data_IF_032942024735
#
_entry.id   IF_032942024735
#
_cell.length_a   1.000
_cell.length_b   1.000
_cell.length_c   1.000
_cell.angle_alpha   90.00
_cell.angle_beta   90.00
_cell.angle_gamma   90.00
#
_symmetry.space_group_name_H-M   'P 1'
#
loop_
_entity.id
_entity.type
_entity.pdbx_description
1 polymer ?
#
# COMPACT_ATOMS: atom_id res chain seq x y z
N UNK A 1 8.12 -15.69 -35.10
CA UNK A 1 7.99 -13.78 -35.90
C UNK A 1 7.71 -14.53 -37.45
N UNK A 2 6.65 -14.20 -38.51
CA UNK A 2 6.86 -14.62 -39.38
C UNK A 2 8.17 -13.26 -40.05
N UNK A 3 8.75 -14.44 -40.93
CA UNK A 3 10.04 -13.50 -41.97
C UNK A 3 9.53 -12.98 -43.24
N UNK A 4 8.56 -12.73 -43.15
CA UNK A 4 8.01 -11.88 -44.33
C UNK A 4 7.37 -10.78 -44.28
N UNK A 5 6.81 -10.59 -42.80
CA UNK A 5 6.92 -9.04 -42.48
C UNK A 5 7.36 -8.05 -42.77
N UNK A 6 6.12 -7.04 -43.74
CA UNK A 6 6.63 -5.52 -44.25
C UNK A 6 7.22 -4.72 -43.00
N UNK A 7 8.18 -4.47 -43.10
CA UNK A 7 8.36 -3.51 -41.43
C UNK A 7 8.20 -2.02 -41.53
N UNK A 8 6.99 -1.39 -41.51
CA UNK A 8 7.26 0.00 -41.48
C UNK A 8 7.09 1.02 -40.42
N UNK A 9 7.77 0.95 -39.60
CA UNK A 9 8.90 1.58 -38.68
C UNK A 9 9.52 1.07 -37.45
N UNK A 10 10.17 1.99 -37.24
CA UNK A 10 11.45 1.62 -35.91
C UNK A 10 11.28 0.06 -34.97
N UNK A 11 11.65 -0.35 -34.78
CA UNK A 11 11.37 -1.48 -33.93
C UNK A 11 12.92 -1.94 -33.13
N UNK A 12 12.98 -1.94 -31.87
CA UNK A 12 14.00 -2.05 -31.09
C UNK A 12 13.49 -3.12 -29.48
N UNK A 13 14.23 -3.33 -29.03
CA UNK A 13 14.03 -3.67 -27.39
C UNK A 13 14.78 -2.86 -26.59
N UNK A 14 14.72 -2.57 -25.01
CA UNK A 14 15.53 -1.77 -24.08
C UNK A 14 15.02 -3.16 -22.78
N UNK A 15 16.43 -2.47 -22.44
CA UNK A 15 16.91 -3.42 -21.16
C UNK A 15 16.80 -2.55 -19.96
N UNK A 16 16.16 -2.77 -18.59
CA UNK A 16 16.14 -2.04 -17.82
C UNK A 16 17.12 -2.01 -16.91
N UNK A 17 17.18 -0.87 -16.56
CA UNK A 17 18.52 -0.16 -15.44
C UNK A 17 18.26 -0.68 -13.65
N UNK A 18 16.77 -0.19 -13.91
CA UNK A 18 16.35 0.01 -12.50
C UNK A 18 16.27 -1.75 -11.71
N UNK A 19 16.58 -1.17 -10.55
CA UNK A 19 16.99 -2.66 -9.92
C UNK A 19 15.38 -3.55 -9.26
N UNK A 20 14.49 -2.72 -9.51
CA UNK A 20 13.16 -3.21 -9.41
C UNK A 20 12.41 -3.26 -10.34
N UNK A 21 11.25 -4.45 -11.05
CA UNK A 21 10.39 -4.60 -12.09
C UNK A 21 8.76 -4.27 -11.44
N UNK A 22 8.77 -3.25 -10.31
CA UNK A 22 7.59 -2.85 -10.12
C UNK A 22 7.14 -1.76 -11.33
N UNK A 23 5.87 -1.64 -11.23
CA UNK A 23 5.58 -0.70 -12.36
C UNK A 23 6.00 1.13 -11.90
N UNK A 24 6.26 1.55 -10.62
CA UNK A 24 6.84 2.92 -10.68
C UNK A 24 7.97 2.55 -10.97
N UNK A 25 8.93 1.87 -10.79
CA UNK A 25 10.42 2.09 -11.65
C UNK A 25 10.29 2.03 -12.65
N UNK A 26 9.53 0.93 -13.51
CA UNK A 26 9.83 1.02 -15.31
C UNK A 26 9.05 2.19 -15.93
N UNK A 27 8.24 2.63 -15.17
CA UNK A 27 7.91 4.27 -15.55
C UNK A 27 8.65 5.38 -15.43
N UNK A 28 9.27 5.27 -14.60
CA UNK A 28 10.34 6.41 -13.78
C UNK A 28 11.50 6.24 -15.02
N UNK A 29 11.81 4.79 -15.19
CA UNK A 29 13.06 5.26 -16.11
C UNK A 29 12.70 5.53 -17.58
N UNK A 30 11.27 5.13 -17.83
CA UNK A 30 10.72 5.42 -19.84
C UNK A 30 10.69 6.74 -19.71
N UNK A 31 10.70 7.76 -18.77
CA UNK A 31 10.46 8.92 -18.33
C UNK A 31 11.78 9.34 -17.88
N UNK A 32 12.85 8.53 -17.90
CA UNK A 32 14.21 9.16 -18.06
C UNK A 32 15.39 9.07 -16.45
N UNK A 33 14.49 8.67 -15.55
CA UNK A 33 14.32 8.33 -13.91
C UNK A 33 14.75 7.36 -13.57
N UNK A 34 15.92 6.36 -13.99
CA UNK A 34 15.99 4.92 -13.70
C UNK A 34 16.52 4.76 -12.03
N UNK A 35 15.34 3.84 -11.43
CA UNK A 35 15.08 3.53 -9.75
C UNK A 35 16.39 2.43 -9.57
N UNK A 36 17.43 3.35 -8.83
CA UNK A 36 18.37 2.43 -8.74
C UNK A 36 18.73 1.87 -7.51
N UNK A 37 17.44 1.95 -6.43
CA UNK A 37 17.21 1.42 -4.91
C UNK A 37 16.00 0.91 -4.87
N UNK A 38 15.68 0.06 -4.57
CA UNK A 38 14.88 -1.49 -4.03
C UNK A 38 13.87 -0.81 -2.70
N UNK A 39 12.94 -0.65 -3.73
CA UNK A 39 11.56 -0.70 -2.85
C UNK A 39 11.41 -1.45 -1.73
N UNK A 40 11.10 -1.07 -0.55
CA UNK A 40 10.55 -2.51 0.89
C UNK A 40 8.74 -3.21 0.02
N UNK A 41 8.94 -4.50 0.49
CA UNK A 41 7.93 -5.25 0.49
C UNK A 41 7.53 -5.75 2.23
N UNK A 42 6.35 -5.73 2.25
CA UNK A 42 5.84 -6.78 3.22
C UNK A 42 5.38 -8.14 2.76
N UNK A 43 6.19 -8.97 3.13
CA UNK A 43 6.37 -10.29 2.39
C UNK A 43 5.77 -11.38 2.83
N UNK A 44 5.54 -11.47 4.44
CA UNK A 44 4.40 -12.50 4.98
C UNK A 44 3.04 -12.06 4.91
N UNK A 45 2.11 -12.91 4.37
CA UNK A 45 1.25 -13.26 4.53
C UNK A 45 0.11 -12.70 5.73
N UNK A 46 0.64 -12.66 6.97
CA UNK A 46 0.12 -12.73 8.07
C UNK A 46 1.13 -12.32 9.47
N UNK A 47 0.94 -11.18 10.09
CA UNK A 47 1.58 -10.04 11.00
C UNK A 47 2.81 -9.34 9.91
N UNK A 48 2.28 -8.86 8.79
CA UNK A 48 2.61 -8.56 7.33
C UNK A 48 3.93 -7.49 8.28
N UNK A 49 3.45 -6.27 8.90
CA UNK A 49 4.12 -5.16 9.44
C UNK A 49 5.17 -5.85 10.68
N UNK A 50 5.93 -5.34 10.74
CA UNK A 50 7.05 -5.37 12.03
C UNK A 50 6.25 -4.81 13.46
N UNK A 51 6.18 -4.95 14.05
CA UNK A 51 5.31 -4.88 15.26
C UNK A 51 5.85 -3.25 15.94
N UNK A 52 7.26 -3.15 16.00
CA UNK A 52 7.65 -1.75 15.67
C UNK A 52 7.13 -0.29 15.00
N UNK A 53 6.95 -0.78 14.07
CA UNK A 53 6.16 0.49 12.94
C UNK A 53 4.41 0.19 13.83
N UNK A 54 3.88 -0.74 13.76
CA UNK A 54 2.78 -0.34 14.33
C UNK A 54 2.41 -0.26 15.85
N UNK A 55 3.09 -0.60 16.46
CA UNK A 55 3.50 0.22 17.94
C UNK A 55 3.63 1.91 17.56
N UNK A 56 4.74 2.36 17.25
CA UNK A 56 4.67 3.57 16.67
C UNK A 56 3.33 4.30 15.87
N UNK A 57 2.61 3.46 15.03
CA UNK A 57 1.25 4.35 14.28
C UNK A 57 0.38 4.50 15.63
N UNK A 58 0.19 3.35 16.55
CA UNK A 58 -0.94 2.96 17.61
C UNK A 58 -0.50 4.33 18.70
N UNK A 59 1.14 4.46 19.38
CA UNK A 59 1.37 5.57 20.17
C UNK A 59 1.23 6.95 19.43
N UNK A 60 1.71 7.35 17.92
CA UNK A 60 1.92 8.58 17.51
C UNK A 60 -0.07 9.06 17.09
N UNK A 61 -0.92 8.12 16.36
CA UNK A 61 -2.00 8.61 15.98
C UNK A 61 -3.42 8.31 16.95
N UNK A 62 -2.70 7.86 18.33
CA UNK A 62 -3.78 7.79 19.69
C UNK A 62 -5.29 7.10 19.27
N UNK A 63 -4.45 5.54 18.91
CA UNK A 63 -5.55 4.86 18.62
C UNK A 63 -5.52 3.95 19.51
N UNK A 64 -7.39 3.11 19.52
CA UNK A 64 -7.26 2.22 20.64
C UNK A 64 -6.87 0.58 20.15
N UNK A 65 -6.05 0.62 18.77
CA UNK A 65 -4.99 -0.10 18.57
C UNK A 65 -5.44 -0.76 16.90
N UNK A 66 -5.46 -1.78 16.94
CA UNK A 66 -5.17 -1.75 14.98
C UNK A 66 -6.11 -3.62 14.88
N UNK A 67 -6.49 -3.43 13.35
CA UNK A 67 -7.20 -5.11 13.09
C UNK A 67 -6.10 -5.06 11.83
N UNK A 68 -6.19 -6.44 11.21
CA UNK A 68 -5.50 -6.86 10.22
C UNK A 68 -4.40 -7.23 10.50
N UNK A 69 -3.40 -6.54 10.06
CA UNK A 69 -1.69 -7.09 9.91
C UNK A 69 -1.64 -8.08 8.97
N UNK A 70 -2.30 -8.15 7.57
CA UNK A 70 -1.78 -9.27 6.61
C UNK A 70 -2.31 -8.74 5.42
N UNK A 71 -1.65 -9.09 4.51
CA UNK A 71 -2.05 -9.04 3.07
C UNK A 71 -3.42 -9.85 2.52
N UNK A 72 -4.52 -8.82 2.00
CA UNK A 72 -5.50 -8.98 1.88
C UNK A 72 -6.16 -7.95 0.31
N UNK A 73 -7.32 -8.51 -0.25
CA UNK A 73 -7.47 -7.45 -1.20
C UNK A 73 -9.04 -6.64 0.10
N UNK A 74 -8.86 -5.58 -0.83
CA UNK A 74 -9.54 -4.18 0.14
C UNK A 74 -11.40 -4.71 0.11
N UNK A 75 -12.06 -5.83 -1.11
CA UNK A 75 -13.14 -6.07 -0.63
C UNK A 75 -12.99 -7.36 0.39
N UNK A 76 -12.24 -8.26 0.30
CA UNK A 76 -12.31 -9.35 1.56
C UNK A 76 -11.97 -8.87 2.95
N UNK A 77 -10.97 -7.90 3.11
CA UNK A 77 -10.59 -7.37 4.44
C UNK A 77 -12.06 -6.41 5.16
N UNK A 78 -12.33 -5.68 4.34
CA UNK A 78 -13.97 -4.95 4.63
C UNK A 78 -14.60 -6.00 5.15
N UNK A 79 -15.08 -7.06 4.35
CA UNK A 79 -15.94 -8.10 4.75
C UNK A 79 -15.47 -8.53 5.50
N UNK A 80 -14.59 -9.28 6.36
CA UNK A 80 -13.90 -9.60 7.61
C UNK A 80 -13.86 -8.92 8.65
N UNK A 81 -13.27 -7.50 8.52
CA UNK A 81 -12.53 -6.55 9.77
C UNK A 81 -14.07 -5.03 9.53
N UNK A 82 -15.13 -5.10 8.54
CA UNK A 82 -15.63 -3.93 9.06
C UNK A 82 -16.21 -3.77 9.69
N UNK A 83 -17.03 -4.53 10.13
CA UNK A 83 -18.13 -4.39 11.36
C UNK A 83 -17.13 -4.39 12.77
N UNK A 84 -16.20 -4.89 12.81
CA UNK A 84 -15.46 -4.88 13.90
C UNK A 84 -14.91 -3.55 14.50
N UNK A 85 -14.43 -2.52 13.24
CA UNK A 85 -13.30 -1.32 13.28
C UNK A 85 -14.64 -0.69 13.52
N UNK A 86 -16.05 -1.02 13.21
CA UNK A 86 -16.99 0.30 13.55
C UNK A 86 -17.57 0.15 14.44
N UNK A 87 -17.37 -0.82 15.29
CA UNK A 87 -17.25 -0.79 16.78
C UNK A 87 -16.41 -0.66 17.61
N UNK A 88 -15.11 -1.16 16.98
CA UNK A 88 -13.85 -0.96 18.05
C UNK A 88 -13.55 0.31 17.89
N UNK A 89 -13.85 0.93 16.78
CA UNK A 89 -12.74 2.35 16.46
C UNK A 89 -11.44 2.07 15.78
N UNK A 90 -10.81 0.46 16.05
CA UNK A 90 -9.46 0.67 15.38
C UNK A 90 -9.47 0.70 13.85
N UNK A 91 -8.65 1.06 13.56
CA UNK A 91 -8.45 1.12 11.55
C UNK A 91 -7.71 -0.25 10.92
N UNK A 92 -8.28 -0.71 9.65
CA UNK A 92 -7.47 -1.65 9.58
C UNK A 92 -6.25 -1.31 8.73
N UNK A 93 -5.29 -2.13 9.07
CA UNK A 93 -3.99 -2.20 7.99
C UNK A 93 -3.80 -3.24 7.29
N UNK A 94 -4.04 -2.97 6.15
CA UNK A 94 -3.16 -4.44 5.16
C UNK A 94 -2.63 -4.37 4.03
N UNK A 95 -2.18 -5.17 3.62
CA UNK A 95 -0.91 -4.77 2.35
C UNK A 95 -0.98 -5.57 0.76
N UNK A 96 -0.52 -5.86 -0.02
CA UNK A 96 -1.06 -6.36 -1.25
C UNK A 96 0.49 -7.20 -1.95
N UNK A 97 0.34 -7.65 -2.83
CA UNK A 97 1.70 -8.14 -3.65
C UNK A 97 2.76 -6.33 -3.70
N UNK A 98 2.05 -5.66 -4.14
CA UNK A 98 2.91 -4.36 -4.24
C UNK A 98 3.37 -3.89 -3.17
N UNK A 99 4.08 -2.67 -3.49
CA UNK A 99 4.68 -1.76 -2.26
C UNK A 99 3.98 -0.86 -2.07
N UNK A 100 2.78 -1.19 -0.67
CA UNK A 100 2.29 -0.47 -0.24
C UNK A 100 1.28 -0.75 1.49
N UNK A 101 1.18 0.49 1.85
CA UNK A 101 0.64 0.22 2.98
C UNK A 101 -0.50 0.58 3.19
N UNK A 102 -1.66 0.44 2.89
CA UNK A 102 -3.39 0.61 2.99
C UNK A 102 -4.11 0.99 4.57
N UNK A 103 -4.73 1.38 4.24
CA UNK A 103 -5.59 1.92 5.85
C UNK A 103 -7.03 2.23 5.48
N UNK A 104 -7.66 1.21 5.83
CA UNK A 104 -9.43 1.34 5.79
C UNK A 104 -10.00 1.89 6.66
N UNK A 105 -10.90 2.38 7.11
CA UNK A 105 -12.20 3.25 7.95
C UNK A 105 -12.90 3.77 7.28
N UNK A 106 -14.08 3.86 8.18
CA UNK A 106 -15.45 3.81 7.85
C UNK A 106 -15.18 4.75 8.22
N UNK A 107 -16.37 5.99 7.39
CA UNK A 107 -16.09 7.45 7.12
C UNK A 107 -17.11 7.92 8.66
N UNK A 108 -18.30 7.47 8.75
CA UNK A 108 -18.94 7.96 9.85
C UNK A 108 -18.37 8.26 11.41
N UNK A 109 -17.76 6.54 11.39
CA UNK A 109 -17.75 6.12 12.68
C UNK A 109 -16.05 7.01 13.45
N UNK A 110 -15.35 6.79 12.24
CA UNK A 110 -13.64 7.17 12.40
C UNK A 110 -13.50 8.62 11.91
N UNK A 111 -14.01 9.06 11.08
CA UNK A 111 -13.88 10.35 10.35
C UNK A 111 -12.77 10.04 9.26
N UNK A 112 -12.88 11.08 8.10
CA UNK A 112 -12.15 11.22 7.16
C UNK A 112 -10.88 11.66 7.01
N UNK A 113 -11.00 12.50 7.60
CA UNK A 113 -9.57 13.73 8.23
C UNK A 113 -8.84 13.04 9.26
N UNK A 114 -9.73 12.26 9.93
CA UNK A 114 -8.44 11.43 10.88
C UNK A 114 -7.86 10.42 10.66
N UNK A 115 -8.77 9.55 8.99
CA UNK A 115 -7.82 8.96 8.75
C UNK A 115 -6.70 9.76 7.42
N UNK A 116 -6.73 10.52 6.94
CA UNK A 116 -5.62 11.33 6.14
C UNK A 116 -4.79 11.64 7.28
N UNK A 117 -4.52 12.00 8.29
CA UNK A 117 -3.99 12.12 9.37
C UNK A 117 -3.01 11.09 9.46
N UNK A 118 -3.97 9.84 9.72
CA UNK A 118 -3.30 8.87 9.88
C UNK A 118 -2.59 8.03 9.11
N UNK A 119 -2.94 8.08 7.80
CA UNK A 119 -2.10 8.48 6.45
C UNK A 119 -0.90 8.84 6.24
N UNK A 120 -0.82 10.08 6.60
CA UNK A 120 0.30 11.12 6.58
C UNK A 120 1.19 10.74 7.91
N UNK A 121 0.75 9.95 9.00
CA UNK A 121 1.94 9.48 10.24
C UNK A 121 2.32 8.41 9.51
N UNK A 122 1.69 7.44 8.85
CA UNK A 122 2.41 5.89 8.14
C UNK A 122 3.41 6.36 7.38
N UNK A 123 2.92 7.16 6.65
CA UNK A 123 4.09 8.07 5.60
C UNK A 123 5.22 8.04 6.78
N UNK A 124 5.10 8.73 7.29
CA UNK A 124 6.56 9.34 7.93
C UNK A 124 6.77 8.57 8.24
N UNK A 125 6.13 7.68 9.12
CA UNK A 125 7.02 6.05 10.18
C UNK A 125 7.56 5.26 9.12
N UNK A 126 6.92 4.94 7.73
CA UNK A 126 7.59 4.36 6.55
C UNK A 126 8.72 4.69 6.23
N UNK A 127 8.72 6.15 6.01
CA UNK A 127 10.22 6.73 5.19
C UNK A 127 11.60 7.34 6.44
N UNK A 128 10.72 7.24 7.38
CA UNK A 128 12.02 7.76 8.50
C UNK A 128 12.48 6.25 9.19
N UNK A 129 11.78 5.10 8.99
CA UNK A 129 11.87 3.81 9.80
C UNK A 129 12.62 2.87 8.95
N UNK A 130 13.01 3.86 7.21
CA UNK A 130 13.83 3.21 6.22
C UNK A 130 13.20 1.95 5.62
N UNK A 131 11.71 1.57 5.51
CA UNK A 131 11.03 0.52 5.21
C UNK A 131 10.91 1.06 3.85
N UNK A 132 11.19 1.75 3.53
CA UNK A 132 11.17 2.41 1.74
C UNK A 132 9.62 1.95 1.08
N UNK A 133 8.73 1.98 1.42
CA UNK A 133 7.19 2.15 1.13
C UNK A 133 7.09 2.66 0.04
N UNK A 134 6.95 1.72 -1.25
CA UNK A 134 6.12 3.40 -2.47
C UNK A 134 5.14 3.88 -1.98
N UNK A 135 3.84 3.63 -1.79
CA UNK A 135 2.49 4.41 -1.20
C UNK A 135 1.87 4.29 -0.21
N UNK A 136 1.11 5.01 0.71
CA UNK A 136 -0.05 5.11 1.91
C UNK A 136 -1.01 5.12 1.01
N UNK A 137 -2.05 4.39 1.28
CA UNK A 137 -3.40 4.40 0.56
C UNK A 137 -4.31 4.60 1.70
N UNK A 138 -4.98 5.43 1.74
CA UNK A 138 -6.82 5.70 2.23
C UNK A 138 -7.58 4.99 1.71
N UNK A 139 -8.29 4.34 2.71
CA UNK A 139 -9.79 3.35 1.93
C UNK A 139 -10.55 3.82 3.00
N UNK A 140 -11.11 4.89 2.79
CA UNK A 140 -12.56 5.19 3.27
C UNK A 140 -13.64 3.87 2.89
N UNK A 141 -14.43 4.15 3.27
CA UNK A 141 -15.57 3.05 3.02
C UNK A 141 -17.04 3.82 3.62
N UNK A 142 -18.09 3.60 3.43
CA UNK A 142 -19.52 3.44 4.05
C UNK A 142 -20.42 2.86 4.16
N UNK A 143 -20.91 2.55 5.01
CA UNK A 143 -21.99 1.55 5.29
C UNK A 143 -21.61 0.07 6.15
N UNK A 144 -22.50 -0.71 6.25
CA UNK A 144 -22.14 -1.60 7.12
C UNK A 144 -21.52 -2.79 6.41
N UNK A 145 -21.30 -2.40 4.87
CA UNK A 145 -20.90 -3.63 3.94
C UNK A 145 -20.16 -2.88 2.94
N UNK A 146 -18.53 -2.97 2.39
CA UNK A 146 -18.33 -2.66 1.23
C UNK A 146 -18.76 -3.28 0.12
N UNK A 147 -19.81 -2.28 -0.58
CA UNK A 147 -20.59 -1.88 -1.60
C UNK A 147 -20.19 -0.98 -2.79
#
# INVERSE_FOLDING_TARGET
MDGNAEVIGAYAWAHEMSSGKDTPSGHWEIAGVPVLFEWGYFSDHENSFPQELLDKLVERANLPGYLGNCHSSGTVILDQLGEEHMKTGKPIFYTSADSVFQIACHEETFGLDKLYELCEIAREELTNGGYNIGRVIARPFIGDKAR
#
